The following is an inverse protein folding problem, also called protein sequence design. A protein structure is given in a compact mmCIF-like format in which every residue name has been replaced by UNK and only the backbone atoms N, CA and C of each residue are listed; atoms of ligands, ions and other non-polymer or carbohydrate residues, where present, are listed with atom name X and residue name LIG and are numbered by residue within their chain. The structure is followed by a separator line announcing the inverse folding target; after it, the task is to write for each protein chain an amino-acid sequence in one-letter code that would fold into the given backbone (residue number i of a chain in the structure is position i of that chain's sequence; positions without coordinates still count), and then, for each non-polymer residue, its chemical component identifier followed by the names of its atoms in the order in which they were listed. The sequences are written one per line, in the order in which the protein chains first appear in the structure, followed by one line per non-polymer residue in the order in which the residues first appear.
data_IF_220022973166
#
_entry.id   IF_220022973166
#
_cell.length_a   1.000
_cell.length_b   1.000
_cell.length_c   1.000
_cell.angle_alpha   90.00
_cell.angle_beta   90.00
_cell.angle_gamma   90.00
#
_symmetry.space_group_name_H-M   'P 1'
#
loop_
_entity.id
_entity.type
_entity.pdbx_description
1 polymer ?
#
# COMPACT_ATOMS: atom_id res chain seq x y z
N UNK A 1 2.26 -17.46 -13.11
CA UNK A 1 0.90 -17.98 -14.11
C UNK A 1 1.59 -18.99 -15.05
N UNK A 2 0.63 -19.48 -15.22
CA UNK A 2 0.53 -20.68 -16.42
C UNK A 2 0.67 -19.56 -17.75
N UNK A 3 0.23 -18.50 -18.21
CA UNK A 3 0.55 -17.52 -19.07
C UNK A 3 2.28 -16.74 -18.95
N UNK A 4 3.31 -16.64 -19.32
CA UNK A 4 4.59 -16.10 -19.05
C UNK A 4 4.50 -14.67 -19.56
N UNK A 5 3.62 -14.27 -19.10
CA UNK A 5 3.11 -12.50 -18.64
C UNK A 5 3.76 -12.33 -17.83
N UNK A 6 4.24 -10.73 -18.68
CA UNK A 6 5.33 -10.00 -17.19
C UNK A 6 4.11 -9.92 -15.93
N UNK A 7 4.86 -10.02 -14.84
CA UNK A 7 3.99 -9.95 -13.66
C UNK A 7 3.67 -8.18 -13.74
N UNK A 8 4.46 -7.65 -14.19
CA UNK A 8 4.11 -5.90 -13.72
C UNK A 8 2.91 -5.86 -14.91
N UNK A 9 2.74 -6.15 -15.93
CA UNK A 9 1.94 -5.80 -17.14
C UNK A 9 0.94 -6.61 -16.58
N UNK A 10 0.56 -7.28 -16.19
CA UNK A 10 -0.64 -8.29 -15.26
C UNK A 10 -0.80 -6.93 -14.57
N UNK A 11 -0.43 -6.78 -13.27
CA UNK A 11 -0.84 -5.96 -12.68
C UNK A 11 -1.11 -4.80 -12.82
N UNK A 12 -0.67 -4.13 -13.48
CA UNK A 12 -1.28 -2.60 -14.62
C UNK A 12 -2.07 -2.77 -15.01
N UNK A 13 -2.42 -3.80 -15.98
CA UNK A 13 -3.63 -4.26 -16.54
C UNK A 13 -5.00 -4.84 -15.39
N UNK A 14 -4.77 -5.23 -14.68
CA UNK A 14 -6.05 -5.60 -13.35
C UNK A 14 -6.00 -4.07 -12.89
N UNK A 15 -4.77 -3.44 -12.69
CA UNK A 15 -5.61 -2.00 -11.68
C UNK A 15 -6.27 -1.37 -12.77
N UNK A 16 -6.06 -0.90 -13.81
CA UNK A 16 -6.57 -0.47 -15.33
C UNK A 16 -8.28 -1.20 -15.11
N UNK A 17 -8.18 -2.55 -15.54
CA UNK A 17 -9.54 -2.98 -15.52
C UNK A 17 -10.18 -2.36 -14.46
N UNK A 18 -10.06 -2.75 -13.00
CA UNK A 18 -10.71 -2.49 -11.81
C UNK A 18 -11.20 -0.58 -11.91
N UNK A 19 -10.35 0.00 -12.15
CA UNK A 19 -10.26 1.29 -12.09
C UNK A 19 -11.32 1.84 -13.09
N UNK A 20 -11.42 1.21 -14.55
CA UNK A 20 -12.94 1.30 -15.20
C UNK A 20 -13.84 0.43 -14.88
N UNK A 21 -14.01 -0.22 -14.10
CA UNK A 21 -15.60 -1.11 -13.55
C UNK A 21 -15.82 0.46 -12.66
N UNK A 22 -14.67 0.93 -11.46
CA UNK A 22 -15.48 1.60 -10.64
C UNK A 22 -15.93 3.04 -11.11
N UNK A 23 -15.60 3.52 -12.52
CA UNK A 23 -15.46 4.52 -13.27
C UNK A 23 -16.91 4.11 -13.85
N UNK A 24 -16.98 2.73 -14.36
CA UNK A 24 -18.48 2.69 -14.96
C UNK A 24 -19.48 2.86 -14.07
N UNK A 25 -19.35 1.97 -12.13
CA UNK A 25 -20.06 1.68 -11.88
C UNK A 25 -20.53 3.38 -11.02
N UNK A 26 -19.82 3.49 -11.09
CA UNK A 26 -19.62 5.23 -10.32
C UNK A 26 -20.68 6.61 -11.28
N UNK A 27 -20.40 6.01 -12.64
CA UNK A 27 -20.64 6.91 -13.71
C UNK A 27 -19.69 8.61 -13.25
N UNK A 28 -18.04 7.95 -12.97
CA UNK A 28 -17.53 9.15 -13.01
C UNK A 28 -17.77 9.99 -11.45
N UNK A 29 -19.06 9.92 -10.83
CA UNK A 29 -19.37 11.09 -9.76
C UNK A 29 -18.86 10.24 -8.72
N UNK A 30 -18.22 11.15 -7.55
CA UNK A 30 -17.52 11.05 -6.19
C UNK A 30 -18.87 10.36 -5.44
N UNK A 31 -18.54 9.13 -4.50
CA UNK A 31 -19.79 8.97 -3.42
C UNK A 31 -20.08 9.32 -2.42
N UNK A 32 -20.32 9.89 -1.95
CA UNK A 32 -21.11 10.53 -0.41
C UNK A 32 -22.23 9.89 0.16
N UNK A 33 -22.70 10.90 1.26
CA UNK A 33 -23.43 10.06 1.90
C UNK A 33 -23.60 9.05 2.92
N UNK A 34 -22.42 8.51 3.33
CA UNK A 34 -22.22 7.74 4.01
C UNK A 34 -22.95 7.82 5.30
N UNK A 35 -23.54 6.52 5.90
CA UNK A 35 -24.01 6.71 7.44
C UNK A 35 -23.31 7.05 8.48
N UNK A 36 -23.65 7.82 9.44
CA UNK A 36 -22.51 8.41 10.81
C UNK A 36 -22.03 7.46 11.22
N UNK A 37 -22.51 6.33 11.08
CA UNK A 37 -21.59 5.21 11.95
C UNK A 37 -20.44 4.49 11.22
N UNK A 38 -20.40 4.55 10.01
CA UNK A 38 -19.26 5.07 8.84
C UNK A 38 -18.40 5.30 9.16
N UNK A 39 -18.32 6.99 9.57
CA UNK A 39 -17.49 8.02 10.06
C UNK A 39 -16.81 8.09 10.99
N UNK A 40 -17.71 6.71 12.06
CA UNK A 40 -16.56 6.61 13.47
C UNK A 40 -15.77 5.99 13.27
N UNK A 41 -15.11 5.25 11.98
CA UNK A 41 -14.18 4.33 11.86
C UNK A 41 -12.94 5.02 11.22
N UNK A 42 -13.38 6.67 10.47
CA UNK A 42 -12.25 7.23 10.05
C UNK A 42 -12.03 8.29 11.04
N UNK A 43 -13.33 8.91 12.25
CA UNK A 43 -13.05 10.47 12.24
C UNK A 43 -13.00 10.10 14.18
N UNK A 44 -13.75 8.94 14.86
CA UNK A 44 -13.80 8.17 15.87
C UNK A 44 -12.55 8.18 16.48
N UNK A 45 -12.54 8.70 18.03
CA UNK A 45 -11.26 8.89 19.08
C UNK A 45 -11.87 7.99 20.52
N UNK A 46 -10.67 6.82 20.55
CA UNK A 46 -10.86 6.50 21.66
C UNK A 46 -9.66 6.84 22.22
N UNK A 47 -9.83 7.31 23.88
CA UNK A 47 -8.82 8.07 24.56
C UNK A 47 -8.15 9.59 23.99
N UNK A 48 -9.16 10.29 23.46
CA UNK A 48 -8.21 11.06 22.38
C UNK A 48 -7.48 11.07 21.40
N UNK A 49 -7.39 10.05 20.84
CA UNK A 49 -6.73 8.87 20.22
C UNK A 49 -7.46 8.86 18.55
N UNK A 50 -7.17 9.45 17.52
CA UNK A 50 -8.14 8.97 16.39
C UNK A 50 -8.07 7.10 16.36
N UNK A 51 -8.78 6.51 16.11
CA UNK A 51 -9.16 5.20 15.64
C UNK A 51 -8.12 4.92 14.06
N UNK A 52 -7.85 5.71 13.76
CA UNK A 52 -7.17 5.09 12.38
C UNK A 52 -5.68 4.82 12.54
N UNK A 53 -4.95 5.77 13.58
CA UNK A 53 -3.80 5.84 14.34
C UNK A 53 -3.42 4.98 15.47
N UNK A 54 -4.54 3.90 15.80
CA UNK A 54 -4.90 3.33 16.37
C UNK A 54 -4.24 1.87 15.72
N UNK A 55 -5.40 1.83 14.61
CA UNK A 55 -5.42 0.58 13.97
C UNK A 55 -3.81 0.56 12.87
N UNK A 56 -3.05 1.97 12.86
CA UNK A 56 -1.65 2.19 11.99
C UNK A 56 -1.01 1.57 13.20
N UNK A 57 -0.83 1.65 14.29
CA UNK A 57 0.30 1.34 15.04
C UNK A 57 -0.30 -0.21 15.59
N UNK A 58 -1.44 -0.65 15.60
CA UNK A 58 -1.79 -2.28 15.73
C UNK A 58 -1.30 -2.75 14.78
N UNK A 59 -1.44 -2.43 12.81
CA UNK A 59 -1.28 -3.16 12.49
C UNK A 59 0.52 -3.10 12.19
N UNK A 60 1.01 -1.96 12.34
CA UNK A 60 2.28 -2.16 11.96
C UNK A 60 3.18 -3.32 13.15
N UNK A 61 2.85 -3.37 14.56
CA UNK A 61 3.25 -4.15 14.94
C UNK A 61 2.84 -5.95 14.48
N UNK A 62 1.55 -5.95 14.27
CA UNK A 62 1.20 -7.29 13.93
C UNK A 62 1.64 -7.71 12.95
N UNK A 63 1.88 -6.59 11.66
CA UNK A 63 3.09 -7.12 10.75
C UNK A 63 4.59 -7.57 10.63
N UNK A 64 5.23 -6.84 11.59
CA UNK A 64 6.46 -6.97 12.37
C UNK A 64 6.47 -8.58 13.26
N UNK A 65 5.32 -8.46 13.82
CA UNK A 65 5.24 -10.07 14.32
C UNK A 65 4.72 -10.98 13.56
N UNK A 66 4.43 -11.27 12.58
CA UNK A 66 3.88 -12.06 11.55
C UNK A 66 5.41 -12.18 10.79
N UNK A 67 5.86 -11.49 10.31
CA UNK A 67 7.22 -11.29 9.66
C UNK A 67 8.30 -12.02 10.64
N UNK A 68 8.47 -11.61 11.38
CA UNK A 68 9.54 -12.30 12.40
C UNK A 68 9.00 -13.98 13.06
N UNK A 69 7.96 -14.01 12.90
CA UNK A 69 7.59 -15.34 13.46
C UNK A 69 6.69 -16.41 12.39
N UNK A 70 6.43 -15.51 11.67
CA UNK A 70 5.39 -16.82 10.42
C UNK A 70 6.37 -17.07 9.50
N UNK A 71 6.51 -18.70 9.59
CA UNK A 71 7.55 -19.19 8.54
C UNK A 71 7.43 -19.19 6.87
N UNK A 72 6.17 -19.13 6.97
CA UNK A 72 5.28 -18.51 5.57
C UNK A 72 5.77 -17.26 5.14
N UNK A 73 5.28 -15.76 6.00
CA UNK A 73 5.89 -14.94 5.37
C UNK A 73 6.99 -14.26 4.93
N UNK A 74 8.33 -14.96 5.86
CA UNK A 74 9.62 -14.98 5.88
C UNK A 74 10.33 -15.64 4.59
N UNK A 75 9.33 -16.77 3.99
CA UNK A 75 9.59 -17.37 2.72
C UNK A 75 9.36 -16.30 1.69
N UNK A 76 8.37 -15.28 2.01
CA UNK A 76 8.90 -13.70 0.65
C UNK A 76 10.53 -13.54 0.63
N UNK A 77 10.92 -13.10 1.66
CA UNK A 77 12.79 -13.03 1.72
C UNK A 77 13.09 -14.03 0.70
N UNK A 78 13.23 -15.43 1.18
CA UNK A 78 13.77 -16.25 -0.02
C UNK A 78 13.52 -15.83 -0.97
N UNK A 79 12.43 -15.95 -1.59
CA UNK A 79 12.17 -16.27 -2.90
C UNK A 79 12.86 -14.55 -3.43
N UNK A 80 12.40 -13.77 -2.60
CA UNK A 80 12.75 -11.87 -3.24
C UNK A 80 14.47 -12.59 -3.49
N UNK A 81 14.99 -13.10 -2.88
CA UNK A 81 16.43 -12.84 -2.64
C UNK A 81 17.13 -13.76 -3.67
N UNK A 82 16.44 -15.03 -4.10
CA UNK A 82 16.70 -15.73 -4.90
C UNK A 82 15.65 -17.00 -5.52
N UNK A 83 14.61 -16.88 -6.34
CA UNK A 83 13.39 -17.61 -6.59
C UNK A 83 14.05 -19.08 -6.83
N UNK A 84 15.23 -19.03 -7.50
CA UNK A 84 15.25 -20.71 -8.20
C UNK A 84 15.83 -21.00 -7.00
N UNK A 85 17.13 -20.74 -6.27
CA UNK A 85 17.13 -20.81 -4.76
C UNK A 85 16.50 -21.27 -4.26
N UNK A 86 15.43 -20.83 -3.80
CA UNK A 86 13.60 -21.07 -3.15
C UNK A 86 13.05 -22.63 -3.63
N UNK A 87 12.85 -22.32 -5.11
CA UNK A 87 12.38 -23.05 -5.44
C UNK A 87 12.68 -24.83 -5.40
N UNK A 88 14.87 -24.65 -5.16
CA UNK A 88 15.25 -25.91 -4.68
C UNK A 88 15.30 -26.39 -3.65
N UNK A 89 15.33 -25.14 -2.77
CA UNK A 89 14.86 -25.31 -1.44
C UNK A 89 13.32 -26.52 -0.49
N UNK A 90 12.72 -26.50 -1.71
CA UNK A 90 11.14 -26.76 -1.55
C UNK A 90 10.23 -26.07 -1.00
N UNK A 91 10.35 -24.69 -1.56
CA UNK A 91 9.52 -23.76 -1.15
C UNK A 91 8.56 -23.65 -2.64
N UNK A 92 7.35 -23.62 -2.09
CA UNK A 92 6.23 -23.41 -3.05
C UNK A 92 6.04 -22.09 -3.62
N UNK A 93 6.69 -21.95 -4.32
CA UNK A 93 6.76 -20.18 -4.98
C UNK A 93 5.58 -19.70 -5.28
N UNK A 94 4.52 -20.65 -5.87
CA UNK A 94 3.32 -19.76 -6.57
C UNK A 94 2.63 -19.71 -5.31
N UNK A 95 2.21 -20.89 -4.44
CA UNK A 95 1.33 -20.15 -3.66
C UNK A 95 1.79 -19.25 -3.20
N UNK A 96 3.10 -19.02 -2.66
CA UNK A 96 3.52 -17.99 -1.56
C UNK A 96 3.63 -16.60 -2.18
N UNK A 97 3.66 -16.67 -3.55
CA UNK A 97 2.94 -15.47 -4.64
C UNK A 97 1.75 -15.14 -4.55
N UNK A 98 0.99 -15.86 -4.75
CA UNK A 98 -0.62 -15.69 -5.02
C UNK A 98 -1.16 -15.49 -3.37
N UNK A 99 -1.00 -15.75 -2.10
CA UNK A 99 -1.03 -15.75 -0.73
C UNK A 99 -0.44 -13.71 -0.75
N UNK A 100 1.13 -13.59 -0.90
CA UNK A 100 1.07 -12.00 -0.75
C UNK A 100 0.09 -11.14 -1.50
N UNK A 101 -0.21 -12.09 -2.68
CA UNK A 101 -1.37 -10.85 -3.26
C UNK A 101 -2.60 -10.54 -2.80
N UNK A 102 -3.00 -11.79 -2.28
CA UNK A 102 -4.53 -11.63 -1.72
C UNK A 102 -4.11 -11.14 -0.16
N UNK A 103 -3.28 -11.02 0.58
CA UNK A 103 -3.00 -10.52 1.70
C UNK A 103 -2.89 -8.68 1.02
N UNK A 104 -2.06 -8.28 0.52
CA UNK A 104 -1.67 -7.15 0.04
C UNK A 104 -3.06 -6.44 -0.59
N UNK A 105 -3.90 -7.30 -1.32
CA UNK A 105 -5.22 -6.89 -1.85
C UNK A 105 -6.44 -5.98 -0.74
N UNK A 106 -6.36 -7.26 0.37
CA UNK A 106 -7.17 -7.31 1.92
C UNK A 106 -6.71 -5.67 2.36
N UNK A 107 -5.27 -5.46 2.64
CA UNK A 107 -5.00 -4.57 3.55
C UNK A 107 -5.26 -3.35 2.93
N UNK A 108 -4.71 -3.61 1.55
CA UNK A 108 -5.56 -2.11 0.44
C UNK A 108 -6.90 -2.16 0.77
N UNK A 109 -7.50 -2.81 0.43
CA UNK A 109 -8.95 -2.69 0.39
C UNK A 109 -9.05 -1.72 1.85
N UNK A 110 -9.00 -2.61 2.74
CA UNK A 110 -9.05 -2.21 4.57
C UNK A 110 -8.83 -0.69 4.64
N UNK A 111 -7.31 -0.26 3.94
CA UNK A 111 -6.78 0.95 4.01
C UNK A 111 -7.73 2.38 3.23
N UNK A 112 -8.07 1.64 2.05
CA UNK A 112 -9.35 2.34 1.30
C UNK A 112 -10.55 2.91 2.48
N UNK A 113 -11.61 1.60 2.73
CA UNK A 113 -12.22 1.97 3.79
C UNK A 113 -11.96 2.44 4.75
N UNK A 114 -10.57 2.82 5.55
CA UNK A 114 -10.37 4.25 6.39
C UNK A 114 -10.41 4.90 5.89
N UNK A 115 -9.79 5.20 5.13
CA UNK A 115 -9.97 6.75 4.06
C UNK A 115 -11.21 7.28 3.49
N UNK A 116 -11.69 6.48 3.13
CA UNK A 116 -12.96 7.24 2.71
C UNK A 116 -14.28 7.62 4.20
N UNK A 117 -14.03 6.61 5.04
CA UNK A 117 -14.67 6.65 6.26
C UNK A 117 -14.15 8.17 7.10
N UNK A 118 -12.90 7.85 6.74
CA UNK A 118 -12.22 9.54 7.21
C UNK A 118 -12.47 10.57 6.92
N UNK A 119 -12.54 10.53 5.51
CA UNK A 119 -13.36 11.80 4.69
C UNK A 119 -14.53 12.36 3.88
N UNK A 120 -15.50 10.64 4.79
CA UNK A 120 -16.93 10.66 4.19
C UNK A 120 -16.89 11.11 3.29
N UNK A 121 -16.29 10.77 2.08
CA UNK A 121 -16.72 10.68 0.55
C UNK A 121 -15.75 9.80 -0.22
N UNK A 122 -15.68 9.83 -0.94
CA UNK A 122 -14.75 8.76 -1.88
C UNK A 122 -14.67 9.38 -3.66
N UNK A 123 -13.75 9.29 -4.09
CA UNK A 123 -13.74 9.56 -5.72
C UNK A 123 -12.96 8.20 -6.54
N UNK A 124 -13.72 7.77 -7.52
CA UNK A 124 -13.41 7.05 -8.26
C UNK A 124 -11.94 7.47 -8.60
N UNK A 125 -11.30 8.23 -8.93
CA UNK A 125 -10.00 8.09 -8.79
C UNK A 125 -9.12 8.72 -7.87
N UNK A 126 -9.88 8.41 -6.74
CA UNK A 126 -8.42 8.68 -5.02
C UNK A 126 -7.60 7.78 -5.49
N UNK A 127 -6.56 7.70 -5.18
CA UNK A 127 -5.31 6.93 -5.20
C UNK A 127 -4.52 7.04 -6.35
N UNK A 128 -5.03 7.88 -6.92
CA UNK A 128 -3.82 7.67 -8.31
C UNK A 128 -2.63 7.88 -7.83
N UNK A 129 -1.78 7.29 -8.48
CA UNK A 129 -0.45 7.40 -8.21
C UNK A 129 -0.04 7.23 -6.91
N UNK A 130 -0.61 6.95 -5.87
CA UNK A 130 -0.49 6.08 -4.57
C UNK A 130 0.59 5.17 -5.05
N UNK A 131 0.53 4.04 -5.94
CA UNK A 131 1.14 3.50 -6.02
C UNK A 131 2.90 3.47 -6.28
N UNK A 132 3.25 4.38 -6.71
CA UNK A 132 4.80 4.64 -7.11
C UNK A 132 5.21 5.58 -5.85
N UNK A 133 4.33 6.36 -4.87
CA UNK A 133 4.68 7.46 -4.04
C UNK A 133 5.04 6.14 -2.53
N UNK A 134 4.38 5.02 -2.82
CA UNK A 134 4.26 3.62 -1.67
C UNK A 134 5.32 3.35 -2.14
N UNK A 135 5.69 2.76 -3.56
CA UNK A 135 6.44 2.47 -3.46
C UNK A 135 8.23 3.23 -3.34
N UNK A 136 8.25 4.43 -3.77
CA UNK A 136 9.28 4.79 -2.94
C UNK A 136 9.68 5.55 -1.67
N UNK A 137 8.53 5.38 -1.13
CA UNK A 137 8.47 5.53 0.29
C UNK A 137 9.26 4.20 1.27
N UNK A 138 8.58 3.04 0.47
CA UNK A 138 9.32 1.59 0.73
C UNK A 138 10.86 1.44 0.81
N UNK A 139 11.03 1.80 -0.51
CA UNK A 139 12.43 2.03 -1.00
C UNK A 139 13.27 3.05 -0.07
N UNK A 140 12.89 4.24 0.28
CA UNK A 140 13.40 5.16 1.22
C UNK A 140 13.69 4.34 2.41
N UNK A 141 12.82 4.01 2.85
CA UNK A 141 12.91 2.90 4.19
C UNK A 141 13.49 1.84 3.75
N UNK A 142 14.75 1.71 3.10
CA UNK A 142 15.32 0.65 3.07
C UNK A 142 15.41 -0.66 2.38
N UNK A 143 14.17 -0.78 1.66
CA UNK A 143 13.38 -1.85 1.26
C UNK A 143 14.14 -2.42 -0.33
N UNK A 144 15.33 -3.47 -0.95
CA UNK A 144 15.56 -3.93 -1.97
C UNK A 144 14.06 -3.32 -2.68
N UNK A 145 14.34 -2.81 -3.99
CA UNK A 145 13.55 -3.34 -5.36
C UNK A 145 13.84 -4.64 -5.81
N UNK A 146 14.77 -5.30 -5.42
CA UNK A 146 15.02 -6.68 -6.08
C UNK A 146 14.29 -7.85 -5.25
N UNK A 147 13.73 -7.52 -4.25
CA UNK A 147 13.49 -8.10 -3.66
C UNK A 147 14.70 -8.93 -2.18
N UNK A 148 14.16 -8.89 -1.05
CA UNK A 148 14.82 -10.46 -0.31
C UNK A 148 15.22 -9.37 1.13
N UNK A 149 15.28 -8.39 0.86
CA UNK A 149 15.74 -7.28 2.01
C UNK A 149 14.41 -6.13 2.43
N UNK A 150 14.13 -5.87 3.47
CA UNK A 150 13.59 -5.00 3.86
C UNK A 150 13.07 -4.93 5.48
N UNK A 151 12.94 -4.01 6.11
CA UNK A 151 11.45 -3.88 7.61
C UNK A 151 10.38 -3.04 7.54
N UNK A 152 9.73 -3.77 8.19
CA UNK A 152 8.37 -3.06 8.63
C UNK A 152 8.68 -1.67 9.26
N UNK A 153 9.27 -1.53 10.48
CA UNK A 153 10.18 -0.10 10.44
C UNK A 153 10.57 0.57 10.04
N UNK A 154 11.38 0.18 8.56
CA UNK A 154 12.16 0.65 7.86
C UNK A 154 11.24 1.65 6.86
N UNK A 155 10.43 0.70 6.31
CA UNK A 155 8.98 1.39 5.67
C UNK A 155 7.94 1.78 6.19
N UNK A 156 7.76 1.84 7.61
CA UNK A 156 7.12 3.63 8.60
C UNK A 156 8.28 4.48 8.77
N UNK A 157 9.18 4.82 8.76
CA UNK A 157 9.80 5.86 8.72
C UNK A 157 10.04 6.17 7.73
N UNK A 158 10.32 5.76 6.11
CA UNK A 158 9.74 5.85 5.06
C UNK A 158 8.49 7.00 4.32
N UNK A 159 7.93 6.10 4.83
CA UNK A 159 6.29 6.81 4.46
C UNK A 159 6.15 8.25 5.72
N UNK A 160 6.40 7.95 7.07
CA UNK A 160 6.71 9.45 7.38
C UNK A 160 7.89 10.51 6.79
N UNK A 161 8.40 9.91 6.74
CA UNK A 161 9.74 11.32 6.09
C UNK A 161 8.90 11.67 4.48
N UNK A 162 8.06 10.72 3.66
CA UNK A 162 7.28 10.86 2.29
C UNK A 162 6.05 11.70 2.67
N UNK A 163 5.60 11.81 3.90
CA UNK A 163 4.54 12.43 4.59
C UNK A 163 5.17 14.07 5.19
N UNK A 164 5.91 13.77 5.58
CA UNK A 164 6.51 14.95 6.00
C UNK A 164 6.46 15.87 4.85
N UNK A 165 7.55 15.59 3.80
CA UNK A 165 7.67 16.54 2.18
C UNK A 165 6.75 16.78 2.05
N UNK A 166 5.79 15.46 2.01
CA UNK A 166 4.41 16.41 1.07
C UNK A 166 3.36 17.24 1.85
N UNK A 167 3.44 17.09 2.79
CA UNK A 167 2.82 18.09 4.04
C UNK A 167 3.54 19.56 4.03
N UNK A 168 5.15 19.05 4.01
CA UNK A 168 5.86 20.79 3.67
C UNK A 168 6.05 21.57 2.51
N UNK A 169 5.76 20.53 1.15
CA UNK A 169 5.30 21.26 0.00
C UNK A 169 3.91 22.31 0.19
N UNK A 170 3.08 21.15 1.06
CA UNK A 170 2.24 22.06 1.09
C UNK A 170 1.96 23.43 1.93
N UNK A 171 2.43 23.28 3.08
CA UNK A 171 2.58 24.85 3.64
C UNK A 171 3.47 25.93 2.91
N UNK A 172 4.03 25.58 2.05
CA UNK A 172 5.26 26.46 1.13
C UNK A 172 4.22 26.62 -0.09
N UNK A 173 3.13 26.41 -0.14
CA UNK A 173 2.16 26.77 -1.12
C UNK A 173 2.81 26.06 -2.38
N UNK A 174 3.67 25.05 -2.93
CA UNK A 174 4.22 24.84 -4.02
C UNK A 174 2.97 24.14 -4.67
N UNK A 175 2.36 23.93 -5.71
CA UNK A 175 1.49 23.23 -6.52
C UNK A 175 1.76 21.97 -6.59
N UNK A 176 0.56 21.07 -6.12
CA UNK A 176 0.36 19.68 -6.18
C UNK A 176 1.20 18.68 -7.30
N UNK A 177 1.80 19.51 -8.08
CA UNK A 177 2.21 19.28 -9.51
C UNK A 177 3.44 18.82 -9.13
N UNK A 178 4.21 19.79 -8.59
CA UNK A 178 5.52 19.70 -7.96
C UNK A 178 5.71 18.61 -6.96
N UNK A 179 4.37 18.24 -6.84
CA UNK A 179 4.59 16.68 -5.44
C UNK A 179 5.06 15.55 -5.83
N UNK A 180 4.88 15.06 -7.86
CA UNK A 180 4.90 14.27 -8.69
C UNK A 180 6.61 14.28 -9.17
N UNK A 181 7.53 16.05 -9.49
CA UNK A 181 8.46 15.96 -9.43
C UNK A 181 9.50 15.22 -8.51
N UNK A 182 9.64 15.92 -7.05
CA UNK A 182 10.64 15.70 -5.71
C UNK A 182 10.22 14.00 -5.71
N UNK A 183 8.54 13.52 -5.75
CA UNK A 183 8.62 11.81 -5.65
C UNK A 183 9.56 11.36 -6.61
N UNK A 184 9.49 11.68 -7.91
CA UNK A 184 10.25 11.24 -9.07
C UNK A 184 11.94 11.38 -9.17
N UNK A 185 12.29 12.54 -8.15
CA UNK A 185 13.60 12.91 -8.22
C UNK A 185 14.48 12.17 -7.00
N UNK A 186 13.49 11.72 -6.26
CA UNK A 186 14.08 11.23 -5.35
C UNK A 186 14.30 9.58 -5.50
N UNK A 187 13.36 8.74 -6.87
CA UNK A 187 13.23 7.54 -7.05
C UNK A 187 14.81 7.44 -8.25
N UNK A 188 15.45 8.52 -8.59
CA UNK A 188 16.53 8.53 -9.24
C UNK A 188 17.73 8.65 -8.51
#
# INVERSE_FOLDING_TARGET
TKVKVNPFVTTLGTMTILRGIVLLATQGNPLTGFPPEFAELGQGKLFGIFYPIIILVFSLILADFLLRKSRFLRQTYYIGGNEEAARLSGINVENVKIWTYIITGMLAAFAGIISTSKTGSTSPIAGTGAELRIIAAVIIGGASLSGGSGTIFGTFLGLMLTGLITNGLGFLRISFYAEGIVSGTILI
#
